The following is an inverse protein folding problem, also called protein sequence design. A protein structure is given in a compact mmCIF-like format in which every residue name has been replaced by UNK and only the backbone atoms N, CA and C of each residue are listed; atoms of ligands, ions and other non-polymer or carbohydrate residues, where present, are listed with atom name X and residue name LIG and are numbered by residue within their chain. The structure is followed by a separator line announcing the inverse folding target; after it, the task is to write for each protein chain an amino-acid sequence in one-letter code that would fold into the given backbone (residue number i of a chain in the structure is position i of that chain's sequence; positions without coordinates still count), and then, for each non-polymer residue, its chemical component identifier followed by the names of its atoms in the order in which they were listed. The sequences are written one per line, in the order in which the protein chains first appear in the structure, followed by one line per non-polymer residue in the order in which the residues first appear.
data_IF_788175564745
#
_entry.id   IF_788175564745
#
_cell.length_a   1.000
_cell.length_b   1.000
_cell.length_c   1.000
_cell.angle_alpha   90.00
_cell.angle_beta   90.00
_cell.angle_gamma   90.00
#
_symmetry.space_group_name_H-M   'P 1'
#
loop_
_entity.id
_entity.type
_entity.pdbx_description
1 polymer ?
#
# COMPACT_ATOMS: atom_id res chain seq x y z
N UNK A 1 -21.04 32.45 -36.63
CA UNK A 1 -20.16 32.24 -35.84
C UNK A 1 -20.24 31.06 -35.04
N UNK A 2 -21.10 29.79 -35.20
CA UNK A 2 -21.39 28.69 -34.54
C UNK A 2 -19.98 27.52 -34.98
N UNK A 3 -19.47 27.87 -35.62
CA UNK A 3 -17.82 27.38 -36.37
C UNK A 3 -16.91 28.06 -35.63
N UNK A 4 -16.92 29.45 -35.31
CA UNK A 4 -15.84 29.73 -34.78
C UNK A 4 -15.45 29.42 -32.88
N UNK A 5 -16.91 29.60 -32.70
CA UNK A 5 -17.40 28.95 -31.39
C UNK A 5 -16.88 27.31 -31.15
N UNK A 6 -17.33 26.45 -32.17
CA UNK A 6 -17.11 25.00 -32.31
C UNK A 6 -15.14 24.65 -32.14
N UNK A 7 -14.55 26.01 -33.04
CA UNK A 7 -13.13 25.38 -32.88
C UNK A 7 -12.36 26.43 -31.66
N UNK A 8 -13.07 27.44 -30.84
CA UNK A 8 -12.37 27.45 -29.94
C UNK A 8 -12.87 26.38 -28.24
N UNK A 9 -14.04 25.62 -28.53
CA UNK A 9 -14.53 24.57 -28.16
C UNK A 9 -13.48 23.48 -27.89
N UNK A 10 -13.34 23.35 -29.17
CA UNK A 10 -11.76 22.26 -29.34
C UNK A 10 -10.49 22.62 -28.71
N UNK A 11 -9.48 23.94 -28.91
CA UNK A 11 -8.81 24.55 -27.88
C UNK A 11 -8.49 24.25 -26.85
N UNK A 12 -9.84 24.31 -26.30
CA UNK A 12 -10.43 24.39 -24.65
C UNK A 12 -10.56 23.07 -23.68
N UNK A 13 -11.04 22.27 -24.97
CA UNK A 13 -11.52 21.02 -24.81
C UNK A 13 -9.78 20.07 -24.46
N UNK A 14 -8.94 20.15 -25.21
CA UNK A 14 -7.86 19.63 -25.29
C UNK A 14 -6.95 19.91 -24.00
N UNK A 15 -7.06 21.43 -23.50
CA UNK A 15 -6.44 21.68 -22.02
C UNK A 15 -7.09 21.23 -21.15
N UNK A 16 -8.51 21.24 -20.95
CA UNK A 16 -9.37 20.10 -19.97
C UNK A 16 -8.98 18.86 -20.04
N UNK A 17 -8.89 18.31 -21.25
CA UNK A 17 -8.20 16.51 -21.19
C UNK A 17 -6.68 16.67 -20.27
N UNK A 18 -5.75 17.34 -20.45
CA UNK A 18 -4.42 17.56 -19.57
C UNK A 18 -4.76 17.79 -18.07
N UNK A 19 -5.57 19.02 -17.82
CA UNK A 19 -6.10 19.47 -16.64
C UNK A 19 -6.53 18.28 -15.62
N UNK A 20 -7.38 17.50 -16.70
CA UNK A 20 -8.43 16.23 -15.83
C UNK A 20 -7.29 15.13 -15.78
N UNK A 21 -6.12 15.06 -16.15
CA UNK A 21 -4.91 13.67 -16.25
C UNK A 21 -4.44 14.15 -15.31
N UNK A 22 -3.98 15.09 -14.81
CA UNK A 22 -3.23 15.47 -13.83
C UNK A 22 -3.52 15.82 -12.58
N UNK A 23 -5.59 16.20 -12.37
CA UNK A 23 -6.02 16.06 -11.25
C UNK A 23 -6.46 14.73 -11.13
N UNK A 24 -6.95 13.85 -11.70
CA UNK A 24 -6.72 12.10 -12.04
C UNK A 24 -5.50 11.72 -11.06
N UNK A 25 -4.31 12.02 -11.54
CA UNK A 25 -3.04 11.73 -10.43
C UNK A 25 -3.12 12.23 -9.28
N UNK A 26 -3.20 13.21 -8.98
CA UNK A 26 -3.53 13.96 -7.72
C UNK A 26 -4.62 12.85 -6.70
N UNK A 27 -5.46 12.82 -7.53
CA UNK A 27 -7.01 12.52 -6.98
C UNK A 27 -5.73 10.54 -6.46
N UNK A 28 -5.43 10.06 -7.28
CA UNK A 28 -5.38 8.89 -7.44
C UNK A 28 -4.11 8.79 -6.03
N UNK A 29 -3.07 9.77 -5.91
CA UNK A 29 -1.94 10.47 -5.44
C UNK A 29 -2.63 10.07 -3.68
N UNK A 30 -3.71 10.85 -3.65
CA UNK A 30 -4.33 11.18 -2.42
C UNK A 30 -5.34 10.28 -2.15
N UNK A 31 -5.25 8.74 -2.53
CA UNK A 31 -6.39 7.74 -2.15
C UNK A 31 -7.36 8.23 -2.26
N UNK A 32 -7.65 9.03 -3.56
CA UNK A 32 -9.22 8.93 -3.60
C UNK A 32 -10.11 9.66 -2.57
N UNK A 33 -9.87 10.88 -1.99
CA UNK A 33 -10.13 11.57 -0.75
C UNK A 33 -10.73 10.55 0.64
N UNK A 34 -9.65 9.44 0.50
CA UNK A 34 -10.00 8.88 2.04
C UNK A 34 -9.31 9.96 2.95
N UNK A 35 -9.27 10.01 3.90
CA UNK A 35 -9.28 10.90 5.62
C UNK A 35 -9.18 11.86 5.06
N UNK A 36 -9.95 12.54 3.88
CA UNK A 36 -9.96 13.80 3.41
C UNK A 36 -8.55 14.39 2.71
N UNK A 37 -7.66 13.20 2.36
CA UNK A 37 -6.54 13.20 2.14
C UNK A 37 -6.35 14.23 0.86
N UNK A 38 -7.16 14.47 -0.10
CA UNK A 38 -7.26 15.25 -1.37
C UNK A 38 -7.57 16.54 -1.09
N UNK A 39 -8.52 16.54 -0.26
CA UNK A 39 -8.88 18.63 0.01
C UNK A 39 -7.96 18.54 0.64
N UNK A 40 -7.41 18.42 1.93
CA UNK A 40 -6.12 18.37 2.66
C UNK A 40 -5.22 18.98 1.60
N UNK A 41 -4.48 17.92 0.71
CA UNK A 41 -3.75 17.75 -0.54
C UNK A 41 -3.70 19.68 -0.88
N UNK A 42 -5.38 20.02 -1.75
CA UNK A 42 -5.63 20.73 -2.96
C UNK A 42 -5.14 22.25 -1.43
N UNK A 43 -5.80 21.82 -0.68
CA UNK A 43 -5.73 23.42 0.26
C UNK A 43 -4.06 23.74 0.82
N UNK A 44 -3.16 22.92 0.96
CA UNK A 44 -1.56 22.45 0.95
C UNK A 44 -0.89 22.90 0.26
N UNK A 45 -1.69 22.76 -1.04
CA UNK A 45 -1.00 23.12 -2.74
C UNK A 45 -1.60 24.37 -2.90
N UNK A 46 -2.28 25.40 -2.25
CA UNK A 46 -2.53 26.59 -2.46
C UNK A 46 -2.14 27.19 -4.09
N UNK A 47 -0.74 27.25 -3.92
CA UNK A 47 -0.03 28.20 -4.93
C UNK A 47 -0.36 27.61 -6.21
N UNK A 48 -0.16 26.53 -5.91
CA UNK A 48 -0.34 25.33 -7.28
C UNK A 48 -1.73 25.04 -8.21
N UNK A 49 -2.96 25.12 -7.53
CA UNK A 49 -4.00 24.83 -7.39
C UNK A 49 -4.86 25.92 -7.78
N UNK A 50 -4.95 26.94 -7.18
CA UNK A 50 -5.48 28.45 -7.70
C UNK A 50 -4.95 29.52 -8.15
N UNK A 51 -3.47 29.51 -8.07
CA UNK A 51 -2.40 30.57 -9.02
C UNK A 51 -2.29 29.68 -9.96
N UNK A 52 -2.82 29.78 -11.27
CA UNK A 52 -2.69 29.20 -12.22
C UNK A 52 -2.73 30.21 -13.36
N UNK A 53 -2.65 30.47 -14.59
CA UNK A 53 -2.60 31.14 -15.69
C UNK A 53 -4.08 31.24 -16.01
N UNK A 54 -4.53 30.23 -16.12
CA UNK A 54 -6.33 30.02 -16.14
C UNK A 54 -7.05 31.51 -15.43
N UNK A 55 -6.67 31.76 -14.21
CA UNK A 55 -7.17 32.86 -13.82
C UNK A 55 -7.11 33.98 -14.27
N UNK A 56 -5.93 34.20 -15.71
CA UNK A 56 -5.73 34.97 -16.40
C UNK A 56 -7.18 35.24 -17.58
N UNK A 57 -8.00 34.35 -17.71
CA UNK A 57 -9.35 34.67 -18.58
C UNK A 57 -10.10 35.23 -17.87
N UNK A 58 -10.47 35.57 -16.82
CA UNK A 58 -11.30 36.74 -16.10
C UNK A 58 -10.53 37.90 -16.84
N UNK A 59 -9.45 38.18 -17.26
CA UNK A 59 -8.83 39.21 -18.05
C UNK A 59 -9.24 39.50 -19.54
N UNK A 60 -9.86 38.51 -19.85
CA UNK A 60 -10.20 38.74 -21.37
C UNK A 60 -11.93 39.47 -21.66
N UNK A 61 -12.47 39.30 -19.74
CA UNK A 61 -13.69 40.21 -19.78
C UNK A 61 -13.33 41.49 -20.37
N UNK A 62 -12.30 42.10 -19.54
CA UNK A 62 -12.04 43.24 -19.85
C UNK A 62 -11.73 43.76 -21.10
N UNK A 63 -11.10 42.78 -21.96
CA UNK A 63 -11.49 42.84 -23.53
C UNK A 63 -12.90 43.03 -24.42
N UNK A 64 -13.84 42.86 -23.25
CA UNK A 64 -14.91 42.88 -24.19
C UNK A 64 -15.28 44.17 -24.49
N UNK A 65 -14.92 45.36 -23.36
CA UNK A 65 -15.12 46.60 -23.71
C UNK A 65 -14.42 47.27 -25.26
N UNK A 66 -13.72 46.36 -25.92
CA UNK A 66 -12.88 46.97 -27.03
C UNK A 66 -12.94 45.88 -28.28
N UNK A 67 -13.41 44.83 -28.08
CA UNK A 67 -13.26 43.81 -29.22
C UNK A 67 -14.61 43.18 -29.58
N UNK A 68 -14.97 42.64 -30.91
CA UNK A 68 -16.41 42.26 -30.76
C UNK A 68 -16.08 40.97 -30.31
N UNK A 69 -17.57 39.76 -30.80
CA UNK A 69 -17.14 38.81 -30.17
C UNK A 69 -16.28 37.53 -31.00
N UNK A 70 -16.59 37.72 -32.74
CA UNK A 70 -14.79 37.25 -33.35
C UNK A 70 -14.11 37.14 -32.79
N UNK A 71 -13.20 38.43 -32.50
CA UNK A 71 -12.41 38.51 -31.89
C UNK A 71 -12.09 38.17 -30.66
N UNK A 72 -12.88 38.18 -29.65
CA UNK A 72 -12.84 37.59 -28.36
C UNK A 72 -12.77 35.90 -28.34
N UNK A 73 -13.77 35.43 -29.67
CA UNK A 73 -13.20 33.89 -29.35
C UNK A 73 -12.05 33.58 -29.88
N UNK A 74 -11.53 34.08 -30.68
CA UNK A 74 -9.99 33.97 -31.39
C UNK A 74 -9.20 33.60 -30.45
N UNK A 75 -9.39 35.28 -29.75
CA UNK A 75 -8.49 35.30 -28.35
C UNK A 75 -8.43 33.94 -27.66
N UNK A 76 -9.62 33.91 -27.11
CA UNK A 76 -10.08 32.47 -26.08
C UNK A 76 -9.28 31.09 -26.66
N UNK A 77 -9.45 31.02 -27.75
CA UNK A 77 -8.83 29.58 -28.50
C UNK A 77 -6.93 29.65 -28.46
N UNK A 78 -6.72 30.92 -28.54
CA UNK A 78 -5.19 31.66 -28.65
C UNK A 78 -4.65 31.20 -26.97
N UNK A 79 -5.72 31.29 -26.40
CA UNK A 79 -5.39 31.31 -25.07
C UNK A 79 -5.23 30.36 -24.30
N UNK A 80 -6.20 29.29 -24.99
CA UNK A 80 -6.24 27.70 -24.62
C UNK A 80 -5.24 26.84 -25.32
N UNK A 81 -4.86 27.27 -26.47
CA UNK A 81 -3.47 26.68 -26.98
C UNK A 81 -2.51 27.10 -26.67
N UNK A 82 -2.06 28.01 -25.75
CA UNK A 82 -0.89 28.56 -25.47
C UNK A 82 -0.52 27.93 -23.94
N UNK A 83 -1.69 28.24 -22.63
CA UNK A 83 -2.04 27.75 -21.98
C UNK A 83 -2.16 25.90 -21.72
N UNK A 84 -2.07 24.98 -22.95
CA UNK A 84 -1.86 23.75 -23.37
C UNK A 84 -0.49 23.32 -23.29
N UNK A 85 0.17 24.69 -24.10
CA UNK A 85 1.87 24.25 -24.24
C UNK A 85 2.19 24.77 -22.76
N UNK A 86 2.16 25.45 -22.71
CA UNK A 86 2.70 25.96 -20.90
C UNK A 86 2.39 24.70 -19.84
N UNK A 87 1.58 24.21 -20.06
CA UNK A 87 1.17 23.06 -19.02
C UNK A 87 1.85 22.09 -19.45
N UNK A 88 1.82 21.79 -20.59
CA UNK A 88 2.84 20.38 -20.70
C UNK A 88 4.26 20.51 -20.32
N UNK A 89 4.56 21.24 -20.89
CA UNK A 89 6.15 22.41 -19.92
C UNK A 89 5.87 21.75 -18.81
N UNK A 90 5.24 22.16 -17.92
CA UNK A 90 5.65 22.37 -16.32
C UNK A 90 5.68 21.02 -15.81
N UNK A 91 3.97 20.08 -16.90
CA UNK A 91 4.20 18.65 -15.93
C UNK A 91 5.18 17.67 -16.39
N UNK A 92 6.37 18.14 -17.30
CA UNK A 92 7.20 17.36 -18.17
C UNK A 92 8.62 17.28 -16.65
N UNK A 93 8.28 19.05 -16.11
CA UNK A 93 9.45 19.38 -15.37
C UNK A 93 9.47 18.82 -14.19
N UNK A 94 8.12 18.38 -13.64
CA UNK A 94 8.06 17.63 -12.39
C UNK A 94 8.56 16.41 -12.01
N UNK A 95 9.14 16.29 -10.93
CA UNK A 95 9.22 15.02 -10.28
C UNK A 95 8.16 14.02 -10.30
N UNK A 96 8.18 12.99 -10.57
CA UNK A 96 6.84 11.83 -9.93
C UNK A 96 7.38 11.03 -9.75
N UNK A 97 6.97 10.83 -8.27
CA UNK A 97 7.08 9.80 -7.08
C UNK A 97 6.30 8.46 -8.15
N UNK A 98 5.34 8.37 -8.27
CA UNK A 98 4.21 7.45 -9.24
C UNK A 98 3.66 8.23 -10.17
N UNK A 99 3.40 7.12 -11.44
CA UNK A 99 2.88 7.39 -12.49
C UNK A 99 1.18 7.21 -12.11
N UNK A 100 0.47 8.56 -12.99
CA UNK A 100 -1.35 7.78 -13.29
C UNK A 100 -1.44 6.54 -14.09
N UNK A 101 -2.18 5.80 -13.14
CA UNK A 101 -2.64 4.13 -13.21
C UNK A 101 -4.06 4.24 -14.22
N UNK A 102 -3.84 4.00 -15.20
CA UNK A 102 -5.57 4.11 -15.69
C UNK A 102 -6.50 3.06 -15.29
N UNK A 103 -6.66 2.70 -14.17
CA UNK A 103 -7.68 1.64 -13.88
C UNK A 103 -8.72 1.51 -14.09
N UNK A 104 -9.55 0.33 -13.78
CA UNK A 104 -11.19 0.19 -13.90
C UNK A 104 -12.15 1.45 -13.27
N UNK A 105 -11.51 2.07 -11.88
CA UNK A 105 -11.94 3.17 -11.34
C UNK A 105 -11.69 4.67 -11.80
N UNK A 106 -10.74 4.99 -12.57
CA UNK A 106 -10.43 5.52 -13.51
C UNK A 106 -11.36 6.07 -14.51
N UNK A 107 -11.55 4.73 -15.40
CA UNK A 107 -12.40 4.22 -16.49
C UNK A 107 -13.89 4.88 -15.96
N UNK A 108 -14.32 4.45 -15.19
CA UNK A 108 -15.88 5.09 -14.45
C UNK A 108 -15.41 6.66 -13.91
N UNK A 109 -14.75 7.07 -13.15
CA UNK A 109 -14.46 8.29 -13.05
C UNK A 109 -14.86 9.24 -14.09
N UNK A 110 -13.64 9.22 -15.17
CA UNK A 110 -13.72 9.69 -16.73
C UNK A 110 -15.16 9.54 -17.37
N UNK A 111 -15.69 8.37 -17.20
CA UNK A 111 -17.36 8.20 -17.48
C UNK A 111 -18.05 9.04 -16.52
N UNK A 112 -18.15 9.31 -15.46
CA UNK A 112 -18.79 10.65 -15.09
C UNK A 112 -18.53 12.08 -14.70
N UNK A 113 -17.04 12.44 -15.27
CA UNK A 113 -16.65 13.56 -15.91
C UNK A 113 -17.36 13.86 -17.23
N UNK A 114 -17.08 12.93 -17.95
CA UNK A 114 -17.89 12.98 -19.51
C UNK A 114 -19.30 13.39 -19.63
N UNK A 115 -20.03 13.16 -18.20
CA UNK A 115 -21.70 13.21 -18.14
C UNK A 115 -21.67 14.80 -17.69
N UNK A 116 -20.51 14.82 -16.61
CA UNK A 116 -21.02 16.56 -15.73
C UNK A 116 -20.27 17.42 -16.82
N UNK A 117 -19.22 17.43 -17.82
CA UNK A 117 -19.07 18.35 -19.13
C UNK A 117 -19.83 18.21 -20.14
N UNK A 118 -20.02 16.81 -20.41
CA UNK A 118 -21.34 16.93 -21.33
C UNK A 118 -22.90 16.96 -21.52
N UNK A 119 -23.40 17.65 -19.89
CA UNK A 119 -23.93 18.48 -19.69
C UNK A 119 -24.56 19.97 -19.91
N UNK A 120 -23.04 20.41 -19.17
CA UNK A 120 -22.83 21.82 -19.62
C UNK A 120 -22.82 21.98 -21.02
N UNK A 121 -21.90 21.02 -21.55
CA UNK A 121 -21.82 21.62 -23.22
C UNK A 121 -22.96 21.79 -23.86
N UNK A 122 -23.47 20.70 -24.00
CA UNK A 122 -25.39 20.30 -24.67
C UNK A 122 -25.93 21.74 -23.98
N UNK A 123 -25.87 22.03 -22.48
CA UNK A 123 -26.86 23.40 -22.31
C UNK A 123 -26.34 24.49 -23.19
N UNK A 124 -25.25 24.85 -22.82
CA UNK A 124 -24.34 25.81 -24.03
C UNK A 124 -24.83 26.00 -25.33
N UNK A 125 -24.21 24.49 -25.70
CA UNK A 125 -25.06 24.60 -27.29
C UNK A 125 -26.17 24.34 -27.95
N UNK A 126 -27.46 24.05 -27.11
CA UNK A 126 -28.27 24.29 -27.32
C UNK A 126 -29.46 25.29 -26.51
N UNK A 127 -28.57 26.04 -25.94
CA UNK A 127 -29.19 27.81 -25.59
C UNK A 127 -28.30 28.78 -26.02
N UNK A 128 -27.41 28.09 -27.32
CA UNK A 128 -26.41 29.32 -27.69
C UNK A 128 -26.89 30.83 -28.81
N UNK A 129 -26.44 31.46 -28.16
CA UNK A 129 -26.99 33.44 -28.73
C UNK A 129 -25.33 33.53 -28.63
N UNK A 130 -25.46 34.74 -29.50
CA UNK A 130 -24.21 35.65 -30.04
C UNK A 130 -24.29 36.50 -28.59
N UNK A 131 -25.75 37.12 -27.79
CA UNK A 131 -25.20 37.70 -27.39
C UNK A 131 -24.99 37.27 -25.52
N UNK A 132 -25.02 36.44 -25.64
CA UNK A 132 -24.53 35.39 -24.26
C UNK A 132 -23.18 34.73 -24.40
N UNK A 133 -22.33 35.24 -25.64
CA UNK A 133 -21.52 34.58 -25.87
C UNK A 133 -20.14 34.44 -24.90
N UNK A 134 -19.82 35.89 -24.08
CA UNK A 134 -18.92 35.67 -23.38
C UNK A 134 -19.51 34.80 -21.93
N UNK A 135 -20.49 34.94 -21.53
CA UNK A 135 -21.02 34.06 -20.45
C UNK A 135 -20.66 32.65 -20.50
N UNK A 136 -20.74 32.06 -22.11
CA UNK A 136 -20.53 30.71 -22.39
C UNK A 136 -18.83 30.42 -22.13
N UNK A 137 -18.23 31.31 -22.26
CA UNK A 137 -16.59 31.39 -22.03
C UNK A 137 -16.21 31.31 -20.83
N UNK A 138 -16.93 32.41 -19.94
CA UNK A 138 -16.70 32.37 -18.40
C UNK A 138 -16.81 31.37 -18.30
N UNK A 139 -17.99 30.65 -18.01
CA UNK A 139 -18.94 29.03 -17.56
C UNK A 139 -17.52 28.16 -17.93
N UNK A 140 -17.27 28.11 -19.40
CA UNK A 140 -16.30 27.03 -19.68
C UNK A 140 -15.02 27.23 -18.69
N UNK A 141 -13.93 28.38 -18.70
CA UNK A 141 -13.61 28.83 -18.14
C UNK A 141 -13.12 28.63 -16.44
N UNK A 142 -14.03 29.11 -16.09
CA UNK A 142 -14.79 28.07 -14.45
C UNK A 142 -14.67 27.34 -14.04
N UNK A 143 -15.40 26.56 -15.47
CA UNK A 143 -15.13 24.89 -15.24
C UNK A 143 -13.84 23.66 -15.30
N UNK A 144 -13.11 24.65 -15.97
CA UNK A 144 -11.62 24.42 -16.12
C UNK A 144 -10.88 24.90 -15.18
N UNK A 145 -11.01 26.18 -14.60
CA UNK A 145 -10.31 26.41 -13.14
C UNK A 145 -10.39 25.51 -11.90
N UNK A 146 -11.97 25.13 -11.56
CA UNK A 146 -12.15 24.66 -10.78
C UNK A 146 -11.95 23.04 -11.01
N UNK A 147 -11.68 22.23 -11.84
CA UNK A 147 -11.18 21.13 -12.52
C UNK A 147 -10.88 19.84 -11.36
N UNK A 148 -10.02 20.16 -10.52
CA UNK A 148 -9.74 19.92 -9.47
C UNK A 148 -10.86 19.55 -8.40
N UNK A 149 -11.93 20.47 -8.21
CA UNK A 149 -13.05 20.49 -7.45
C UNK A 149 -14.08 19.59 -8.39
N UNK A 150 -13.90 19.67 -9.49
CA UNK A 150 -15.28 18.97 -10.59
C UNK A 150 -14.65 17.31 -10.32
N UNK A 151 -14.05 17.17 -10.28
CA UNK A 151 -12.94 15.51 -10.15
C UNK A 151 -13.30 15.07 -8.52
N UNK A 152 -12.85 15.86 -8.09
CA UNK A 152 -13.72 16.05 -6.46
C UNK A 152 -14.93 15.30 -6.43
N UNK A 153 -16.00 16.38 -6.81
CA UNK A 153 -17.64 16.03 -7.04
C UNK A 153 -17.89 14.63 -7.76
N UNK A 154 -17.09 14.21 -9.18
CA UNK A 154 -17.01 12.72 -9.51
C UNK A 154 -17.15 11.74 -8.86
N UNK A 155 -15.79 12.05 -8.34
CA UNK A 155 -15.33 10.90 -7.43
C UNK A 155 -16.72 11.02 -6.06
N UNK A 156 -17.27 11.72 -5.28
CA UNK A 156 -18.70 11.53 -4.78
C UNK A 156 -19.29 10.90 -5.26
N UNK A 157 -20.01 11.35 -6.81
CA UNK A 157 -20.77 10.80 -7.56
C UNK A 157 -21.20 9.58 -7.79
N UNK A 158 -19.59 8.86 -7.76
CA UNK A 158 -18.80 7.39 -7.37
C UNK A 158 -19.05 6.63 -6.83
N UNK A 159 -18.39 7.47 -5.36
CA UNK A 159 -18.99 6.21 -4.54
C UNK A 159 -19.83 5.34 -3.87
N UNK A 160 -21.10 5.42 -4.28
CA UNK A 160 -22.14 4.24 -4.30
C UNK A 160 -21.66 2.91 -5.28
N UNK A 161 -21.13 3.53 -6.23
CA UNK A 161 -20.45 2.76 -7.63
C UNK A 161 -19.83 1.82 -6.48
N UNK A 162 -18.59 2.92 -6.62
CA UNK A 162 -17.46 1.76 -5.81
C UNK A 162 -17.75 1.31 -4.63
N UNK A 163 -18.83 1.54 -3.74
CA UNK A 163 -19.17 0.42 -2.82
C UNK A 163 -19.57 -0.78 -3.17
N UNK A 164 -20.72 -0.37 -4.18
CA UNK A 164 -20.97 -1.86 -5.03
C UNK A 164 -20.10 -2.69 -5.21
N UNK A 165 -19.18 -1.97 -6.15
CA UNK A 165 -17.79 -2.84 -6.67
C UNK A 165 -17.36 -3.65 -5.51
N UNK A 166 -16.77 -2.85 -4.56
CA UNK A 166 -16.40 -3.32 -3.67
C UNK A 166 -17.21 -4.82 -2.43
N UNK A 167 -18.23 -4.03 -2.61
CA UNK A 167 -19.03 -5.81 -1.88
C UNK A 167 -19.08 -6.80 -2.90
N UNK A 168 -18.75 -6.73 -4.02
CA UNK A 168 -19.07 -7.56 -5.20
C UNK A 168 -17.79 -8.37 -4.73
N UNK A 169 -16.41 -8.00 -5.47
CA UNK A 169 -15.74 -8.62 -4.99
C UNK A 169 -15.38 -9.34 -3.44
N UNK A 170 -15.53 -8.43 -2.57
CA UNK A 170 -15.78 -8.91 -1.48
C UNK A 170 -16.49 -10.19 -0.60
N UNK A 171 -17.79 -9.72 -1.22
CA UNK A 171 -18.54 -11.60 -1.56
C UNK A 171 -18.09 -12.52 -2.19
N UNK A 172 -17.11 -12.51 -3.53
CA UNK A 172 -16.60 -13.37 -4.45
C UNK A 172 -14.95 -14.15 -3.25
N UNK A 173 -14.72 -13.51 -2.53
CA UNK A 173 -13.64 -13.34 -1.77
C UNK A 173 -13.81 -14.67 -0.83
N UNK A 174 -15.18 -13.63 0.07
CA UNK A 174 -15.66 -14.49 1.15
C UNK A 174 -16.27 -16.21 0.44
N UNK A 175 -16.37 -16.27 -0.73
CA UNK A 175 -17.29 -17.27 -0.78
C UNK A 175 -16.52 -18.23 -1.64
N UNK A 176 -15.37 -17.65 -1.86
CA UNK A 176 -14.18 -18.80 -1.94
C UNK A 176 -13.44 -19.50 -1.08
N UNK A 177 -13.41 -18.67 -0.18
CA UNK A 177 -12.67 -18.95 1.09
C UNK A 177 -13.77 -20.16 1.90
N UNK A 178 -15.02 -19.80 1.66
CA UNK A 178 -15.58 -21.07 2.16
C UNK A 178 -15.93 -21.98 1.81
N UNK A 179 -15.45 -21.91 0.31
CA UNK A 179 -15.60 -23.19 -0.56
C UNK A 179 -14.22 -24.08 -0.22
N UNK A 180 -13.38 -23.59 0.47
CA UNK A 180 -11.92 -24.00 0.54
C UNK A 180 -11.99 -24.85 2.10
N UNK A 181 -12.58 -25.71 2.21
CA UNK A 181 -13.10 -26.26 3.73
C UNK A 181 -11.23 -26.90 4.76
N UNK A 182 -10.45 -27.26 3.72
CA UNK A 182 -9.21 -27.58 4.16
C UNK A 182 -8.01 -26.61 4.35
N UNK A 183 -8.45 -24.77 4.08
CA UNK A 183 -7.48 -23.95 3.81
C UNK A 183 -7.41 -23.90 5.38
N UNK A 184 -6.13 -23.81 5.85
CA UNK A 184 -5.34 -22.76 6.82
C UNK A 184 -5.24 -21.46 6.78
N UNK A 185 -5.56 -20.11 7.44
CA UNK A 185 -5.33 -19.23 7.54
C UNK A 185 -4.19 -18.52 8.73
N UNK A 186 -3.04 -17.93 8.32
CA UNK A 186 -2.59 -17.62 9.44
C UNK A 186 -2.39 -16.01 8.86
N UNK A 187 -2.70 -15.10 9.94
CA UNK A 187 -2.76 -13.73 9.88
C UNK A 187 -1.08 -13.38 10.53
N UNK A 188 -0.77 -12.44 10.17
CA UNK A 188 0.82 -11.91 10.14
C UNK A 188 0.79 -10.18 10.30
N UNK A 189 0.96 -9.76 11.50
CA UNK A 189 0.87 -8.65 11.93
C UNK A 189 1.74 -7.88 12.84
N UNK A 190 2.30 -6.56 12.98
CA UNK A 190 3.59 -6.15 13.64
C UNK A 190 3.71 -4.71 12.94
N UNK A 191 4.47 -3.96 13.76
CA UNK A 191 5.15 -2.25 13.03
C UNK A 191 5.70 -2.94 11.99
N UNK A 192 6.98 -3.53 12.07
CA UNK A 192 8.11 -3.71 11.14
C UNK A 192 8.01 -5.41 10.93
N UNK A 193 8.73 -5.89 9.74
CA UNK A 193 9.49 -7.17 9.81
C UNK A 193 8.43 -8.30 8.80
N UNK A 194 6.96 -7.82 8.91
CA UNK A 194 5.79 -8.54 8.42
C UNK A 194 5.88 -8.82 7.23
N UNK A 195 6.80 -8.54 6.23
CA UNK A 195 6.68 -9.11 5.04
C UNK A 195 7.72 -9.49 4.77
N UNK A 196 9.04 -9.75 5.48
CA UNK A 196 9.84 -10.81 6.26
C UNK A 196 9.18 -11.73 6.43
N UNK A 197 8.66 -11.78 7.84
CA UNK A 197 8.27 -12.92 8.27
C UNK A 197 6.98 -13.69 7.23
N UNK A 198 6.03 -13.55 6.62
CA UNK A 198 5.46 -13.79 5.87
C UNK A 198 5.98 -14.64 4.71
N UNK A 199 7.53 -14.18 3.93
CA UNK A 199 7.70 -14.94 2.42
C UNK A 199 8.94 -15.90 3.58
N UNK A 200 9.89 -15.52 4.93
CA UNK A 200 10.74 -16.93 5.60
C UNK A 200 9.42 -17.84 5.83
N UNK A 201 8.27 -17.76 6.57
CA UNK A 201 7.36 -18.52 7.23
C UNK A 201 6.86 -19.27 5.46
N UNK A 202 6.60 -18.64 4.23
CA UNK A 202 6.04 -19.55 3.35
C UNK A 202 6.89 -20.60 3.18
N UNK A 203 8.45 -19.76 2.29
CA UNK A 203 9.71 -20.46 2.65
C UNK A 203 9.71 -22.11 2.92
N UNK A 204 9.50 -21.80 4.38
CA UNK A 204 10.02 -22.58 5.43
C UNK A 204 8.28 -23.77 5.71
N UNK A 205 7.01 -23.61 5.44
CA UNK A 205 6.23 -24.25 5.34
C UNK A 205 6.04 -25.23 4.28
N UNK A 206 6.37 -24.62 3.10
CA UNK A 206 6.57 -24.82 1.50
C UNK A 206 7.28 -26.40 1.31
N UNK A 207 8.20 -26.64 2.70
CA UNK A 207 8.67 -27.94 2.70
C UNK A 207 7.72 -28.85 2.92
N UNK A 208 6.70 -29.17 2.80
CA UNK A 208 5.44 -29.83 3.31
C UNK A 208 4.11 -29.76 2.97
N UNK A 209 3.58 -28.43 3.14
CA UNK A 209 2.69 -27.75 2.52
C UNK A 209 2.57 -26.69 1.31
N UNK A 210 1.50 -26.53 0.91
CA UNK A 210 1.04 -25.87 -0.88
C UNK A 210 0.82 -23.82 0.00
N UNK A 211 1.78 -23.81 0.49
CA UNK A 211 1.58 -22.12 1.48
C UNK A 211 2.07 -21.03 0.64
N UNK A 212 0.41 -20.05 0.60
CA UNK A 212 0.30 -19.31 -0.08
C UNK A 212 0.43 -17.98 0.79
N UNK A 213 1.46 -16.97 0.44
CA UNK A 213 1.59 -15.93 0.96
C UNK A 213 1.21 -14.78 0.39
N UNK A 214 0.56 -13.65 0.73
CA UNK A 214 -0.09 -12.75 0.05
C UNK A 214 0.90 -11.96 -0.61
N UNK A 215 0.79 -11.50 -2.05
CA UNK A 215 1.60 -11.29 -3.07
C UNK A 215 2.10 -10.12 -2.88
N UNK A 216 3.50 -9.29 -2.88
CA UNK A 216 3.63 -7.64 -2.64
C UNK A 216 3.35 -7.40 -1.36
N UNK A 217 2.85 -6.19 -1.03
CA UNK A 217 2.69 -5.59 0.26
C UNK A 217 1.09 -5.85 0.18
N UNK A 218 -0.20 -6.46 -0.43
CA UNK A 218 -1.04 -6.47 -0.51
C UNK A 218 -1.97 -7.05 1.14
N UNK A 219 -1.64 -5.58 1.84
CA UNK A 219 -1.99 -6.18 3.54
C UNK A 219 -3.06 -5.37 3.92
N UNK A 220 -3.69 -4.71 2.78
CA UNK A 220 -5.26 -3.88 3.54
C UNK A 220 -6.60 -4.95 2.97
N UNK A 221 -8.08 -4.59 3.51
CA UNK A 221 -8.86 -5.20 3.16
C UNK A 221 -9.12 -5.17 1.34
N UNK A 222 -8.86 -4.30 0.69
CA UNK A 222 -8.61 -4.58 -0.76
C UNK A 222 -7.53 -5.59 -1.34
N UNK A 223 -6.44 -5.33 -0.49
CA UNK A 223 -5.25 -6.12 -1.06
C UNK A 223 -5.87 -7.75 -0.81
N UNK A 224 -6.30 -7.68 0.50
CA UNK A 224 -6.75 -9.23 0.81
C UNK A 224 -7.89 -10.25 -0.18
N UNK A 225 -8.62 -9.32 -0.31
CA UNK A 225 -9.70 -9.44 -1.45
C UNK A 225 -9.22 -9.93 -2.62
N UNK A 226 -8.15 -8.98 -2.72
CA UNK A 226 -7.47 -8.71 -4.32
C UNK A 226 -6.81 -10.61 -4.48
N UNK A 227 -6.33 -10.79 -3.43
CA UNK A 227 -4.81 -11.68 -3.32
C UNK A 227 -5.92 -13.26 -3.18
N UNK A 228 -7.00 -13.49 -2.71
CA UNK A 228 -8.01 -14.79 -2.34
C UNK A 228 -8.63 -14.66 -3.86
N UNK A 229 -9.13 -13.71 -4.57
CA UNK A 229 -9.89 -13.50 -6.32
C UNK A 229 -8.89 -14.11 -6.99
N UNK A 230 -7.60 -13.72 -6.92
CA UNK A 230 -6.80 -14.16 -8.26
C UNK A 230 -5.76 -14.33 -7.89
N UNK A 231 -5.49 -15.28 -7.07
CA UNK A 231 -4.27 -15.91 -6.79
C UNK A 231 -4.51 -17.09 -6.11
N UNK A 232 -5.14 -16.93 -5.03
CA UNK A 232 -5.45 -18.62 -4.06
C UNK A 232 -6.32 -19.74 -4.76
N UNK A 233 -5.52 -20.66 -4.92
CA UNK A 233 -6.29 -21.84 -5.58
C UNK A 233 -6.64 -22.79 -4.49
N UNK A 234 -7.61 -23.87 -5.63
CA UNK A 234 -8.19 -25.01 -4.61
C UNK A 234 -7.31 -25.82 -4.29
N UNK A 235 -5.61 -25.82 -4.31
CA UNK A 235 -4.35 -26.60 -3.97
C UNK A 235 -3.96 -26.18 -3.13
N UNK A 236 -4.29 -24.51 -2.37
CA UNK A 236 -3.66 -24.14 -1.14
C UNK A 236 -3.87 -24.53 -0.08
N UNK A 237 -3.21 -25.02 0.55
CA UNK A 237 -2.83 -25.97 1.95
C UNK A 237 -3.23 -24.75 3.36
N UNK A 238 -2.22 -23.56 2.79
CA UNK A 238 -1.95 -22.26 3.85
C UNK A 238 -2.20 -21.42 3.20
N UNK A 239 -2.81 -20.21 3.80
CA UNK A 239 -2.69 -19.14 3.50
C UNK A 239 -2.24 -17.86 4.50
N UNK A 240 -1.11 -17.43 3.71
CA UNK A 240 -0.23 -16.28 4.56
C UNK A 240 -1.02 -14.67 4.35
N UNK A 241 -1.68 -14.85 5.25
CA UNK A 241 -2.28 -13.27 4.93
C UNK A 241 -1.37 -12.09 6.08
N UNK A 242 -0.72 -11.24 4.90
CA UNK A 242 0.02 -10.18 5.93
C UNK A 242 -1.23 -9.01 6.42
N UNK A 243 -1.13 -8.85 7.30
CA UNK A 243 -1.92 -7.79 7.65
C UNK A 243 -1.40 -6.26 7.85
N UNK A 244 -1.76 -5.11 7.47
CA UNK A 244 -1.17 -4.06 7.65
C UNK A 244 -2.47 -3.09 8.40
N UNK A 245 -2.14 -2.54 9.08
CA UNK A 245 -3.02 -1.58 10.36
C UNK A 245 -2.34 0.41 10.32
N UNK A 246 -2.99 1.08 9.82
CA UNK A 246 -2.57 2.87 10.13
C UNK A 246 -3.72 3.19 11.58
N UNK A 247 -4.94 2.18 11.78
CA UNK A 247 -5.35 2.42 12.96
C UNK A 247 -6.28 1.61 13.32
N UNK A 248 -6.41 1.41 14.72
CA UNK A 248 -8.07 1.12 15.39
C UNK A 248 -8.75 -0.15 14.86
N UNK A 249 -9.04 -0.98 14.77
CA UNK A 249 -9.97 -1.71 13.99
C UNK A 249 -9.49 -2.15 12.49
N UNK A 250 -8.44 -1.59 11.94
CA UNK A 250 -7.76 -2.42 10.63
C UNK A 250 -7.94 -3.78 10.89
N UNK A 251 -6.78 -4.34 11.95
CA UNK A 251 -6.71 -5.67 11.76
C UNK A 251 -7.89 -6.76 12.31
N UNK A 252 -8.77 -5.97 12.70
CA UNK A 252 -10.04 -6.38 13.49
C UNK A 252 -10.80 -6.54 11.75
N UNK A 253 -10.89 -5.83 11.43
CA UNK A 253 -11.82 -5.88 9.71
C UNK A 253 -10.81 -7.26 9.36
N UNK A 254 -9.51 -6.78 8.95
CA UNK A 254 -9.05 -8.16 7.87
C UNK A 254 -9.12 -9.26 8.70
N UNK A 255 -9.25 -9.66 10.06
CA UNK A 255 -9.22 -11.01 10.69
C UNK A 255 -11.20 -11.50 10.28
N UNK A 256 -11.47 -10.75 10.34
CA UNK A 256 -13.24 -10.63 10.02
C UNK A 256 -13.31 -11.03 8.32
N UNK A 257 -12.97 -10.83 7.81
CA UNK A 257 -12.66 -10.94 6.29
C UNK A 257 -12.24 -12.82 6.16
N UNK A 258 -10.82 -12.73 6.66
CA UNK A 258 -10.10 -13.82 6.73
C UNK A 258 -10.31 -15.22 7.71
N UNK A 259 -10.40 -14.72 8.37
CA UNK A 259 -10.59 -15.17 9.85
C UNK A 259 -9.82 -16.44 10.26
N UNK A 260 -8.28 -15.79 10.54
CA UNK A 260 -7.18 -16.80 10.63
C UNK A 260 -7.45 -17.99 11.94
N UNK A 261 -6.97 -18.86 12.19
CA UNK A 261 -6.45 -19.64 12.93
C UNK A 261 -5.22 -19.22 13.84
N UNK A 262 -4.28 -19.01 12.87
CA UNK A 262 -2.92 -18.93 13.41
C UNK A 262 -2.64 -17.34 13.13
N UNK A 263 -1.89 -16.96 14.80
CA UNK A 263 -1.48 -15.11 14.76
C UNK A 263 -0.06 -15.17 14.70
N UNK A 264 0.89 -14.27 13.89
CA UNK A 264 1.83 -14.35 14.59
C UNK A 264 2.32 -12.31 14.88
N UNK A 265 2.56 -12.51 16.01
CA UNK A 265 3.24 -10.64 15.95
C UNK A 265 4.51 -10.70 15.66
N UNK A 266 5.21 -10.23 15.16
CA UNK A 266 6.53 -9.53 14.51
C UNK A 266 7.09 -8.54 15.62
N UNK A 267 6.79 -7.09 15.91
CA UNK A 267 7.16 -6.57 16.82
C UNK A 267 6.81 -5.53 16.83
N UNK A 268 5.98 -4.83 17.77
CA UNK A 268 5.49 -3.83 18.44
C UNK A 268 6.37 -2.35 18.31
N UNK A 269 6.74 -1.46 17.33
CA UNK A 269 7.48 -0.40 17.32
C UNK A 269 6.92 0.80 17.19
N UNK A 270 7.58 1.61 17.05
CA UNK A 270 6.48 3.33 16.74
C UNK A 270 6.44 3.53 15.41
N UNK A 271 6.21 2.63 14.35
CA UNK A 271 5.31 2.82 12.70
C UNK A 271 4.13 3.15 12.31
N UNK A 272 3.87 4.04 12.09
CA UNK A 272 2.47 4.80 11.98
C UNK A 272 1.92 5.61 13.02
N UNK A 273 2.82 5.89 14.33
CA UNK A 273 2.82 6.60 15.63
C UNK A 273 1.61 7.83 15.52
N UNK A 274 1.86 8.72 14.12
CA UNK A 274 0.97 9.66 13.85
C UNK A 274 -1.03 9.28 13.80
N UNK A 275 -1.10 8.31 13.30
CA UNK A 275 -2.18 7.65 12.96
C UNK A 275 -2.55 6.86 13.76
N UNK A 276 -1.97 6.16 14.84
CA UNK A 276 -2.23 5.72 16.00
C UNK A 276 -2.65 6.85 17.39
N UNK A 277 -2.30 7.92 17.05
CA UNK A 277 -1.50 8.86 18.16
C UNK A 277 -0.70 8.87 19.89
N UNK A 278 -1.02 6.69 19.82
CA UNK A 278 -0.16 6.46 20.82
C UNK A 278 0.37 5.17 20.87
N UNK A 279 1.76 4.68 21.57
CA UNK A 279 1.79 3.46 21.37
C UNK A 279 1.48 2.40 21.70
N UNK A 280 0.50 2.58 23.03
CA UNK A 280 -0.46 1.68 23.12
C UNK A 280 -1.60 1.94 22.30
N UNK A 281 -1.67 2.84 21.65
CA UNK A 281 -3.14 2.32 20.38
C UNK A 281 -1.99 1.73 19.27
N UNK A 282 -0.99 1.55 18.95
CA UNK A 282 -0.31 0.46 18.13
C UNK A 282 -0.29 -1.08 18.66
N UNK A 283 -0.01 -1.22 20.19
CA UNK A 283 0.38 -2.13 20.59
C UNK A 283 -1.57 -3.21 20.62
N UNK A 284 -2.72 -1.98 20.84
CA UNK A 284 -4.12 -2.63 21.07
C UNK A 284 -4.51 -2.89 19.50
N UNK A 285 -3.99 -1.94 18.04
CA UNK A 285 -4.29 -2.31 17.63
C UNK A 285 -3.77 -3.35 16.47
N UNK A 286 -2.75 -4.05 17.23
CA UNK A 286 -1.49 -4.89 16.20
C UNK A 286 -2.55 -6.54 17.14
N UNK A 287 -2.77 -5.87 18.18
CA UNK A 287 -2.99 -7.62 19.12
C UNK A 287 -4.23 -7.82 18.53
N UNK A 288 -5.06 -7.01 17.89
CA UNK A 288 -6.41 -7.51 17.88
C UNK A 288 -6.54 -8.78 16.54
N UNK A 289 -5.13 -8.94 16.25
CA UNK A 289 -4.94 -10.31 15.44
C UNK A 289 -5.02 -11.44 16.16
N UNK A 290 -4.12 -11.53 17.06
CA UNK A 290 -4.31 -12.51 18.51
C UNK A 290 -5.89 -12.16 19.24
N UNK A 291 -6.87 -11.66 19.61
CA UNK A 291 -7.83 -11.29 20.04
C UNK A 291 -8.83 -11.61 18.76
N UNK A 292 -8.33 -11.80 17.56
CA UNK A 292 -9.66 -12.24 16.96
C UNK A 292 -9.20 -13.91 16.62
N UNK A 293 -8.39 -14.53 17.24
CA UNK A 293 -8.33 -15.56 16.81
C UNK A 293 -9.11 -16.52 17.55
N UNK A 294 -9.71 -17.90 17.04
CA UNK A 294 -10.69 -18.79 17.84
C UNK A 294 -9.66 -19.47 18.89
N UNK A 295 -10.73 -20.15 20.19
CA UNK A 295 -10.34 -20.69 21.29
C UNK A 295 -9.00 -21.43 21.15
N UNK A 296 -9.42 -22.33 19.73
CA UNK A 296 -8.40 -23.30 19.11
C UNK A 296 -7.08 -22.86 18.46
N UNK A 297 -7.40 -21.38 18.47
CA UNK A 297 -6.14 -20.85 17.42
C UNK A 297 -4.72 -21.20 18.58
N UNK A 298 -3.79 -20.34 17.46
CA UNK A 298 -2.38 -20.22 17.96
C UNK A 298 -1.89 -19.53 17.75
N UNK A 299 -1.35 -18.29 18.47
CA UNK A 299 -0.53 -17.14 18.39
C UNK A 299 1.13 -17.38 18.72
N UNK A 300 1.96 -16.63 17.97
CA UNK A 300 3.29 -16.88 17.82
C UNK A 300 3.83 -15.43 18.30
N UNK A 301 4.24 -15.25 20.00
CA UNK A 301 4.37 -13.64 20.44
C UNK A 301 6.01 -13.82 20.60
N UNK A 302 6.79 -12.70 20.58
CA UNK A 302 7.87 -12.83 21.13
C UNK A 302 8.59 -11.98 22.22
N UNK A 303 8.89 -13.01 23.23
CA UNK A 303 9.35 -13.30 24.36
C UNK A 303 10.13 -11.80 24.69
N UNK A 304 11.23 -11.19 23.92
CA UNK A 304 12.17 -10.02 24.01
C UNK A 304 11.37 -9.05 23.58
N UNK A 305 10.02 -8.87 23.43
CA UNK A 305 9.35 -7.42 23.55
C UNK A 305 8.62 -7.30 24.03
N UNK A 306 9.47 -6.13 25.05
CA UNK A 306 8.13 -6.04 26.69
C UNK A 306 6.83 -5.41 26.30
N UNK A 307 6.08 -5.10 24.75
CA UNK A 307 4.96 -4.32 24.63
C UNK A 307 4.31 -5.68 24.14
N UNK A 308 5.13 -6.67 23.80
CA UNK A 308 3.89 -8.17 23.70
C UNK A 308 4.14 -9.09 24.84
N UNK A 309 4.74 -8.74 25.76
CA UNK A 309 4.89 -9.48 27.36
C UNK A 309 4.00 -8.82 28.25
N UNK A 310 3.71 -7.46 28.24
CA UNK A 310 2.82 -6.36 29.27
C UNK A 310 1.78 -6.11 28.63
N UNK A 311 1.46 -7.23 27.65
CA UNK A 311 -0.37 -6.84 27.37
C UNK A 311 -1.08 -8.09 27.77
N UNK A 312 -2.34 -7.38 28.26
CA UNK A 312 -3.31 -8.21 29.07
C UNK A 312 -4.24 -8.62 28.05
N UNK A 313 -3.94 -10.10 27.84
CA UNK A 313 -4.75 -11.12 26.75
C UNK A 313 -6.32 -11.15 27.31
N UNK A 314 -7.35 -10.78 26.39
CA UNK A 314 -8.86 -11.49 26.81
C UNK A 314 -9.17 -12.45 25.80
N UNK A 315 -8.16 -13.34 25.35
CA UNK A 315 -8.45 -14.34 24.34
C UNK A 315 -7.55 -15.64 25.07
N UNK A 316 -8.29 -16.70 25.02
CA UNK A 316 -7.54 -17.80 25.66
C UNK A 316 -7.07 -19.14 24.88
N UNK A 317 -6.47 -18.01 23.28
CA UNK A 317 -5.89 -18.97 22.50
C UNK A 317 -4.58 -19.84 22.69
N UNK A 318 -3.96 -20.36 22.39
CA UNK A 318 -2.60 -21.02 22.83
C UNK A 318 -1.64 -20.08 22.26
N UNK A 319 -0.47 -19.38 23.07
CA UNK A 319 0.40 -19.05 22.58
C UNK A 319 1.83 -19.55 22.97
N UNK A 320 2.32 -19.43 22.02
CA UNK A 320 3.75 -19.68 21.77
C UNK A 320 4.68 -18.81 21.72
N UNK A 321 5.92 -19.00 22.82
CA UNK A 321 6.49 -17.58 22.89
C UNK A 321 7.66 -17.95 22.29
N UNK A 322 8.81 -17.26 21.41
CA UNK A 322 9.86 -17.18 20.72
C UNK A 322 10.57 -16.24 21.19
N UNK A 323 12.11 -16.29 21.51
CA UNK A 323 13.07 -15.24 22.06
C UNK A 323 14.44 -16.11 21.55
N UNK A 324 14.94 -14.76 21.54
CA UNK A 324 16.97 -14.85 22.17
C UNK A 324 17.15 -14.82 23.51
N UNK A 325 16.63 -13.92 23.88
CA UNK A 325 17.36 -12.89 24.93
C UNK A 325 17.00 -13.39 26.11
N UNK A 326 15.17 -13.87 26.20
CA UNK A 326 14.76 -14.16 27.02
C UNK A 326 14.38 -16.43 27.00
N UNK A 327 15.49 -16.83 28.13
CA UNK A 327 15.65 -18.23 28.25
C UNK A 327 14.24 -18.96 28.63
N UNK A 328 13.06 -17.98 29.13
CA UNK A 328 11.93 -18.66 29.63
C UNK A 328 10.70 -19.00 28.38
N UNK A 329 11.06 -18.32 26.80
CA UNK A 329 10.19 -19.29 25.72
C UNK A 329 10.40 -20.24 25.59
N UNK A 330 9.28 -20.61 24.65
CA UNK A 330 8.89 -21.87 24.69
C UNK A 330 10.06 -22.36 23.34
N UNK A 331 10.44 -21.30 22.22
CA UNK A 331 11.38 -21.58 21.31
C UNK A 331 12.43 -20.74 21.24
N UNK A 332 13.89 -20.68 21.13
CA UNK A 332 14.50 -20.50 21.84
C UNK A 332 15.72 -20.67 20.63
N UNK A 333 16.27 -19.29 19.92
CA UNK A 333 17.79 -19.23 19.36
C UNK A 333 18.39 -19.31 20.61
N UNK A 334 20.10 -19.48 20.16
CA UNK A 334 21.27 -19.27 20.49
C UNK A 334 22.74 -19.65 20.43
N UNK A 335 23.45 -19.46 20.33
CA UNK A 335 25.20 -19.89 19.60
C UNK A 335 24.67 -19.11 18.11
N UNK A 336 24.02 -17.76 18.22
CA UNK A 336 24.10 -17.60 17.03
C UNK A 336 25.55 -16.81 16.18
N UNK A 337 25.53 -16.92 15.16
CA UNK A 337 27.04 -16.42 14.40
C UNK A 337 26.64 -16.27 13.13
N UNK A 338 27.07 -15.12 12.62
CA UNK A 338 26.79 -14.63 11.27
C UNK A 338 28.01 -14.42 10.55
N UNK A 339 28.01 -14.42 9.26
CA UNK A 339 28.95 -14.39 8.35
C UNK A 339 28.39 -13.47 7.33
N UNK A 340 29.17 -13.15 6.13
CA UNK A 340 29.21 -12.30 4.34
C UNK A 340 28.14 -13.36 3.92
N UNK A 341 27.78 -14.36 4.33
CA UNK A 341 27.29 -15.43 3.29
C UNK A 341 25.63 -15.77 3.74
N UNK A 342 25.85 -15.84 5.59
CA UNK A 342 24.55 -16.05 6.35
C UNK A 342 24.90 -16.02 7.60
N UNK A 343 23.45 -16.64 8.39
CA UNK A 343 23.72 -16.87 9.69
C UNK A 343 23.42 -18.62 10.34
N UNK A 344 24.31 -19.04 11.20
CA UNK A 344 23.62 -19.91 12.13
C UNK A 344 23.30 -20.16 13.43
N UNK A 345 22.58 -20.76 14.02
CA UNK A 345 21.90 -20.70 15.34
C UNK A 345 21.49 -22.25 15.52
N UNK A 346 21.72 -22.45 16.75
CA UNK A 346 21.19 -23.47 17.37
C UNK A 346 19.93 -22.77 18.21
N UNK A 347 18.65 -24.30 17.78
CA UNK A 347 17.10 -23.80 18.13
C UNK A 347 16.73 -24.61 19.33
N UNK A 348 16.64 -24.44 20.27
CA UNK A 348 15.61 -25.19 21.58
C UNK A 348 14.81 -25.18 22.12
N UNK A 349 13.58 -26.10 22.02
CA UNK A 349 12.10 -26.23 22.49
C UNK A 349 12.06 -25.74 23.94
N UNK A 350 11.03 -25.82 24.70
CA UNK A 350 11.05 -25.71 26.36
C UNK A 350 11.10 -27.05 26.73
N UNK A 351 10.59 -27.88 26.47
CA UNK A 351 10.69 -29.49 27.05
C UNK A 351 11.53 -30.52 25.98
N UNK A 352 12.19 -29.89 24.84
CA UNK A 352 13.51 -30.92 24.56
C UNK A 352 14.76 -29.95 24.93
N UNK A 353 15.67 -31.33 25.49
CA UNK A 353 17.02 -31.10 25.95
C UNK A 353 18.04 -31.13 24.65
N UNK A 354 17.31 -31.39 23.39
CA UNK A 354 18.49 -31.55 22.24
C UNK A 354 18.45 -29.76 21.27
N UNK A 355 19.51 -29.62 21.00
CA UNK A 355 19.85 -28.44 20.56
C UNK A 355 19.68 -28.60 18.97
N UNK A 356 19.06 -28.46 18.18
CA UNK A 356 18.81 -28.51 16.59
C UNK A 356 19.74 -27.19 15.64
N UNK A 357 20.69 -27.54 14.99
CA UNK A 357 21.30 -26.65 14.22
C UNK A 357 20.75 -25.94 13.09
N UNK A 358 20.65 -24.76 12.85
CA UNK A 358 19.93 -24.18 11.57
C UNK A 358 20.85 -23.29 10.97
N UNK A 359 21.11 -23.49 9.78
CA UNK A 359 21.88 -22.17 9.10
C UNK A 359 20.71 -21.81 7.94
N UNK A 360 20.78 -20.80 7.73
CA UNK A 360 19.98 -19.81 6.57
C UNK A 360 21.02 -18.61 5.47
N UNK A 361 20.83 -18.45 4.31
CA UNK A 361 21.34 -16.99 3.56
C UNK A 361 20.83 -15.74 4.46
N UNK A 362 19.96 -15.96 5.18
CA UNK A 362 19.36 -14.17 5.56
C UNK A 362 20.63 -14.05 6.64
N UNK A 363 20.55 -12.28 6.39
CA UNK A 363 21.44 -11.74 6.86
C UNK A 363 20.57 -10.67 7.79
N UNK A 364 20.86 -10.37 9.37
CA UNK A 364 20.19 -9.56 10.28
C UNK A 364 19.88 -10.44 11.36
N UNK A 365 20.11 -10.00 12.70
CA UNK A 365 18.85 -10.57 13.95
C UNK A 365 18.05 -10.62 13.78
N UNK A 366 17.03 -9.44 13.55
CA UNK A 366 16.05 -9.54 13.02
C UNK A 366 15.36 -10.59 12.39
N UNK A 367 16.30 -11.02 11.33
CA UNK A 367 15.49 -12.54 10.52
C UNK A 367 15.51 -13.64 11.50
N UNK A 368 16.21 -14.16 12.50
CA UNK A 368 16.17 -15.50 13.25
C UNK A 368 15.21 -14.68 14.01
N UNK A 369 13.99 -13.92 14.66
CA UNK A 369 13.42 -13.74 14.88
C UNK A 369 12.04 -14.52 13.90
N UNK A 370 11.90 -14.05 13.05
CA UNK A 370 11.05 -14.51 11.95
C UNK A 370 11.12 -15.79 11.24
N UNK A 371 12.07 -16.23 11.55
CA UNK A 371 12.62 -17.69 10.85
C UNK A 371 12.14 -18.35 12.44
N UNK A 372 12.27 -17.97 14.17
CA UNK A 372 11.89 -18.82 14.74
C UNK A 372 10.26 -18.74 14.84
N UNK A 373 9.82 -18.07 14.16
CA UNK A 373 8.32 -17.88 14.06
C UNK A 373 7.87 -18.83 13.56
N UNK A 374 8.51 -18.99 12.18
CA UNK A 374 8.63 -19.94 11.13
C UNK A 374 8.44 -21.81 11.66
N UNK A 375 9.50 -21.57 12.36
CA UNK A 375 10.22 -23.36 12.73
C UNK A 375 8.43 -23.33 13.94
N UNK A 376 8.21 -22.61 14.94
CA UNK A 376 7.52 -22.41 16.21
C UNK A 376 5.98 -22.98 15.48
N UNK A 377 5.48 -22.12 14.44
CA UNK A 377 4.80 -22.60 13.91
C UNK A 377 4.44 -23.85 13.45
N UNK A 378 5.57 -24.04 12.09
CA UNK A 378 5.57 -25.48 11.31
C UNK A 378 5.99 -26.12 11.94
N UNK A 379 6.42 -26.52 13.54
CA UNK A 379 6.34 -27.71 14.67
C UNK A 379 5.27 -27.74 15.08
N UNK A 380 4.51 -26.80 15.25
CA UNK A 380 2.87 -26.88 16.20
C UNK A 380 1.98 -27.85 14.51
N UNK A 381 2.30 -27.11 13.32
CA UNK A 381 1.63 -27.69 11.94
C UNK A 381 2.15 -29.12 11.75
N UNK A 382 2.86 -29.81 12.96
CA UNK A 382 3.64 -31.13 12.68
C UNK A 382 4.69 -31.39 11.25
N UNK A 383 5.28 -30.15 10.94
CA UNK A 383 6.33 -30.57 10.16
C UNK A 383 7.70 -31.05 10.93
N UNK A 384 7.96 -32.33 10.72
CA UNK A 384 9.56 -32.79 11.77
C UNK A 384 10.70 -31.64 11.65
N UNK A 385 11.42 -31.77 12.48
CA UNK A 385 12.85 -31.13 12.81
C UNK A 385 13.70 -31.14 11.82
N UNK A 386 14.05 -32.30 10.91
CA UNK A 386 14.60 -32.65 9.87
C UNK A 386 14.23 -31.98 8.96
N UNK A 387 12.74 -31.83 8.63
CA UNK A 387 11.91 -31.06 7.19
C UNK A 387 12.52 -29.18 7.64
N UNK A 388 12.32 -29.13 9.18
CA UNK A 388 12.55 -27.12 9.21
C UNK A 388 13.77 -26.63 9.04
N UNK A 389 14.48 -27.68 8.97
CA UNK A 389 16.26 -27.18 9.19
C UNK A 389 16.24 -27.57 7.42
N UNK A 390 15.64 -28.14 6.98
CA UNK A 390 15.71 -28.39 5.42
C UNK A 390 14.67 -26.87 5.27
N UNK A 391 13.91 -26.18 5.45
CA UNK A 391 12.81 -25.74 5.29
C UNK A 391 13.60 -24.21 5.18
N UNK A 392 14.39 -23.86 6.18
CA UNK A 392 15.03 -22.87 6.49
C UNK A 392 16.38 -22.48 6.09
N UNK A 393 17.03 -23.15 5.92
CA UNK A 393 18.13 -23.39 4.81
C UNK A 393 17.79 -23.33 3.01
N UNK A 394 16.32 -23.46 2.85
CA UNK A 394 16.19 -22.88 1.51
C UNK A 394 15.34 -21.77 1.63
N UNK A 395 14.93 -20.99 2.39
CA UNK A 395 14.48 -19.73 2.91
C UNK A 395 15.49 -18.69 1.71
N UNK A 396 14.85 -17.59 0.89
CA UNK A 396 15.36 -16.67 0.30
C UNK A 396 15.45 -15.71 0.56
N UNK A 397 15.92 -14.24 0.19
CA UNK A 397 16.08 -13.11 0.56
C UNK A 397 14.87 -12.59 0.24
N UNK A 398 14.27 -11.32 0.53
CA UNK A 398 12.76 -10.86 0.26
C UNK A 398 13.57 -9.52 -0.67
N UNK A 399 13.02 -8.93 -1.95
CA UNK A 399 13.56 -8.13 -2.90
C UNK A 399 13.31 -6.90 -1.76
N UNK A 400 14.50 -6.48 -1.98
CA UNK A 400 14.85 -4.50 -1.13
C UNK A 400 14.74 -4.84 0.45
N UNK A 401 14.98 -5.97 1.03
CA UNK A 401 15.20 -6.07 2.94
C UNK A 401 16.17 -6.66 3.13
N UNK A 402 17.85 -6.07 3.35
CA UNK A 402 18.97 -6.57 3.26
C UNK A 402 19.53 -7.58 2.53
N UNK A 403 18.75 -7.50 0.99
CA UNK A 403 18.76 -8.17 0.24
C UNK A 403 20.41 -8.38 -0.42
N UNK A 404 20.90 -9.57 -0.14
CA UNK A 404 22.41 -9.59 -0.39
C UNK A 404 22.55 -9.25 -2.24
N UNK A 405 23.03 -8.72 -2.78
CA UNK A 405 22.92 -8.80 -4.50
C UNK A 405 24.73 -9.04 -4.62
N UNK A 406 25.29 -9.70 -5.73
CA UNK A 406 26.13 -9.82 -5.99
C UNK A 406 26.75 -9.30 -7.69
N UNK A 407 27.18 -8.12 -8.16
CA UNK A 407 27.71 -7.35 -9.23
C UNK A 407 28.91 -7.63 -9.88
N UNK A 408 29.51 -8.45 -10.03
CA UNK A 408 31.24 -8.64 -10.70
C UNK A 408 31.32 -9.12 -9.11
N UNK A 409 32.77 -8.27 -8.87
CA UNK A 409 33.24 -8.16 -7.67
C UNK A 409 32.49 -6.88 -6.53
N UNK A 410 31.23 -6.51 -6.69
CA UNK A 410 30.41 -5.71 -5.91
C UNK A 410 29.65 -6.57 -5.11
N UNK A 411 29.53 -6.30 -3.75
CA UNK A 411 28.59 -6.77 -2.66
C UNK A 411 27.67 -5.60 -2.86
N UNK A 412 26.07 -5.91 -2.95
CA UNK A 412 25.21 -5.22 -2.88
C UNK A 412 24.62 -5.67 -1.72
N UNK A 413 23.95 -4.38 -0.71
CA UNK A 413 23.05 -4.92 0.32
C UNK A 413 22.00 -3.71 -0.30
N UNK A 414 20.68 -4.28 -0.93
CA UNK A 414 19.66 -3.86 -1.09
C UNK A 414 18.86 -3.78 0.01
N UNK A 415 18.40 -2.71 0.42
CA UNK A 415 17.48 -2.57 2.26
C UNK A 415 16.48 -0.75 1.41
N UNK A 416 16.35 -0.93 0.27
CA UNK A 416 15.90 0.42 -0.44
C UNK A 416 14.39 0.63 -0.22
N UNK A 417 13.57 -0.32 0.35
CA UNK A 417 12.29 -0.92 0.57
C UNK A 417 11.40 0.66 1.55
N UNK A 418 12.02 0.23 2.73
CA UNK A 418 11.87 1.44 3.91
C UNK A 418 13.15 1.91 4.96
N UNK A 419 13.07 2.80 5.35
CA UNK A 419 13.87 3.00 6.81
C UNK A 419 13.70 3.08 8.21
N UNK A 420 14.11 3.03 9.34
CA UNK A 420 14.40 3.23 10.51
C UNK A 420 15.40 2.94 11.04
N UNK A 421 15.22 3.36 12.54
CA UNK A 421 16.61 3.49 13.07
C UNK A 421 17.40 2.57 13.42
N UNK A 422 16.27 1.41 14.18
CA UNK A 422 16.74 0.20 13.99
C UNK A 422 17.04 -1.04 12.87
N UNK A 423 16.44 -0.66 11.87
CA UNK A 423 16.67 -1.42 10.32
C UNK A 423 18.00 -0.95 9.80
N UNK A 424 18.20 0.45 9.95
CA UNK A 424 19.19 1.21 9.22
C UNK A 424 20.92 0.80 10.20
N UNK A 425 20.46 0.46 11.95
CA UNK A 425 21.89 0.17 12.47
C UNK A 425 22.36 -1.30 11.66
N UNK A 426 21.19 -2.21 11.57
CA UNK A 426 21.08 -3.66 11.80
C UNK A 426 22.13 -3.50 9.87
N UNK A 427 21.75 -2.49 8.98
CA UNK A 427 22.48 -2.82 7.70
C UNK A 427 23.23 -2.43 7.99
N UNK A 428 23.62 -1.83 8.51
CA UNK A 428 25.52 -1.27 8.71
C UNK A 428 26.13 -1.99 9.40
N UNK A 429 25.44 -2.88 10.25
CA UNK A 429 26.28 -3.95 11.29
C UNK A 429 26.77 -5.04 10.12
N UNK A 430 25.85 -5.39 9.39
CA UNK A 430 25.79 -6.23 8.39
C UNK A 430 26.92 -5.71 6.94
N UNK A 431 26.65 -4.61 7.04
CA UNK A 431 28.10 -4.16 5.65
C UNK A 431 29.20 -4.28 6.75
N UNK A 432 29.16 -4.33 7.65
CA UNK A 432 30.14 -4.46 8.74
C UNK A 432 31.10 -5.69 8.58
N UNK A 433 30.49 -6.70 8.37
CA UNK A 433 30.72 -8.31 7.96
C UNK A 433 31.27 -8.38 6.39
N UNK A 434 30.82 -7.24 5.70
CA UNK A 434 31.37 -7.41 4.03
C UNK A 434 32.58 -7.04 4.10
N UNK A 435 33.46 -7.41 2.87
CA UNK A 435 34.85 -7.72 2.92
C UNK A 435 34.95 -6.80 1.47
N UNK A 436 35.98 -5.68 1.56
CA UNK A 436 36.20 -4.62 0.88
C UNK A 436 36.22 -3.60 1.48
N UNK A 437 36.02 -2.53 0.65
CA UNK A 437 36.02 -0.93 0.71
C UNK A 437 34.22 -0.80 1.34
N UNK A 438 33.67 -0.49 2.46
CA UNK A 438 32.75 -0.36 2.49
C UNK A 438 31.73 1.59 2.40
N UNK A 439 30.88 1.10 1.69
CA UNK A 439 30.02 2.86 0.94
C UNK A 439 28.58 2.37 1.57
N UNK A 440 28.30 3.26 2.19
CA UNK A 440 26.67 3.90 2.28
C UNK A 440 26.09 5.09 1.52
N UNK A 441 25.04 4.48 0.90
CA UNK A 441 24.41 5.07 -0.24
C UNK A 441 23.13 5.49 -0.18
#
# INVERSE_FOLDING_TARGET
MNNLFLLCSFSTFIYLIFKTKKSFHMLQQNWYNEDNRYLKWIFHNRKKVFLHYDLLILILFIFKLFLNNKALIILYSFFYIISSYLFLREVKNEQKKKPLVVTARIKRLSITLSIIYGFVFSYIYFTFNTDYTIGYLVTIGLLIYFNYFVVFCANIINKPIEKQVFYYYKRQAVKRLKNMNNLEVIGITGSYGKTSSKNILSDILNIKYNAFPTPKNFNTTYGLINTINNYLDKFSDIFIAEMGASAKGDIKELCNLVKPKYGILTKIGTAHLESFGSRENIQKGKFELIESLPSDGVAILNKDDEYQVSYKFKNDCKIIWIGIENKDADVIAENITMSNKGMSFDCKFKNDDKRYTFTTRLLGTANIYNILAGIALGYELGISIDELILGVKKVTSVEHRLELKKIGTLNIIDDSYNSNPVGSKMAVEVLGLMPGKKIIV
#
